data_IF_441246085211
#
_entry.id   IF_441246085211
#
_cell.length_a   1.000
_cell.length_b   1.000
_cell.length_c   1.000
_cell.angle_alpha   90.00
_cell.angle_beta   90.00
_cell.angle_gamma   90.00
#
_symmetry.space_group_name_H-M   'P 1'
#
loop_
_entity.id
_entity.type
_entity.pdbx_description
1 polymer ?
#
# COMPACT_ATOMS: atom_id res chain seq x y z
N UNK A 1 5.71 12.56 2.71
CA UNK A 1 7.36 12.42 2.58
C UNK A 1 8.07 11.92 1.90
N UNK A 2 9.17 11.97 1.29
CA UNK A 2 9.85 11.80 -0.22
C UNK A 2 10.82 10.46 1.01
N UNK A 3 10.45 9.47 -0.29
CA UNK A 3 11.32 8.18 0.14
C UNK A 3 12.61 8.33 -1.11
N UNK A 4 13.90 7.67 -0.64
CA UNK A 4 14.57 7.65 -1.24
C UNK A 4 14.70 6.86 -2.60
N UNK A 5 14.06 6.15 -2.36
CA UNK A 5 14.14 4.97 -3.03
C UNK A 5 12.57 3.93 -3.42
N UNK A 6 12.42 3.13 -4.38
CA UNK A 6 11.04 2.29 -4.01
C UNK A 6 11.57 1.09 -4.52
N UNK A 7 11.55 0.03 -3.55
CA UNK A 7 11.57 -1.54 -3.49
C UNK A 7 11.10 -2.22 -4.57
N UNK A 8 10.21 -1.93 -5.12
CA UNK A 8 9.12 -2.51 -6.59
C UNK A 8 9.45 -2.18 -7.71
N UNK A 9 10.02 -0.93 -7.91
CA UNK A 9 10.91 -0.40 -9.14
C UNK A 9 12.27 -0.97 -8.92
N UNK A 10 12.61 -1.00 -7.88
CA UNK A 10 14.05 -1.91 -8.32
C UNK A 10 13.79 -3.57 -8.18
N UNK A 11 12.89 -4.09 -8.09
CA UNK A 11 12.02 -5.59 -7.87
C UNK A 11 12.10 -5.71 -9.81
N UNK A 12 11.12 -4.59 -10.13
CA UNK A 12 11.09 -4.72 -11.33
C UNK A 12 10.79 -3.16 -12.47
N UNK A 13 12.62 -4.32 -13.40
CA UNK A 13 13.08 -2.87 -13.98
C UNK A 13 12.19 -2.22 -15.32
N UNK A 14 11.08 -2.84 -15.50
CA UNK A 14 10.31 -2.50 -16.44
C UNK A 14 9.57 -0.84 -15.67
N UNK A 15 9.33 -1.30 -14.80
CA UNK A 15 8.47 -0.09 -13.71
C UNK A 15 9.59 1.34 -13.65
N UNK A 16 10.77 1.07 -13.39
CA UNK A 16 11.66 2.12 -13.12
C UNK A 16 12.23 2.76 -14.33
N UNK A 17 11.95 1.77 -15.11
CA UNK A 17 12.11 2.33 -16.85
C UNK A 17 11.28 3.57 -17.06
N UNK A 18 9.63 3.31 -17.07
CA UNK A 18 8.41 3.70 -17.25
C UNK A 18 8.02 4.54 -15.72
N UNK A 19 8.53 4.67 -15.13
CA UNK A 19 8.06 6.05 -13.57
C UNK A 19 9.10 6.40 -13.50
N UNK A 20 10.76 5.98 -13.31
CA UNK A 20 12.05 6.63 -12.63
C UNK A 20 11.81 7.32 -11.53
N UNK A 21 12.22 8.37 -11.46
CA UNK A 21 11.87 8.82 -9.69
C UNK A 21 10.31 9.73 -9.53
N UNK A 22 9.73 9.71 -10.37
CA UNK A 22 8.59 10.29 -10.27
C UNK A 22 7.51 10.02 -9.49
N UNK A 23 7.70 9.06 -8.36
CA UNK A 23 6.85 8.78 -7.74
C UNK A 23 7.23 9.23 -6.27
N UNK A 24 8.40 9.29 -5.87
CA UNK A 24 9.26 8.99 -4.79
C UNK A 24 8.89 10.14 -4.09
N UNK A 25 8.46 11.34 -4.44
CA UNK A 25 8.03 13.05 -3.83
C UNK A 25 6.45 12.84 -2.93
N UNK A 26 5.96 11.44 -3.35
CA UNK A 26 4.27 11.00 -2.94
C UNK A 26 4.67 9.71 -2.49
N UNK A 27 5.95 9.61 -2.39
CA UNK A 27 6.02 8.02 -1.81
C UNK A 27 6.04 7.95 -0.69
N UNK A 28 5.81 6.71 0.39
CA UNK A 28 5.80 6.32 1.84
C UNK A 28 6.46 5.16 2.27
N UNK A 29 6.30 4.49 3.58
CA UNK A 29 7.04 3.31 3.96
C UNK A 29 5.54 2.42 4.45
N UNK A 30 5.54 1.66 3.69
CA UNK A 30 4.27 0.65 4.13
C UNK A 30 4.09 0.18 5.49
N UNK A 31 2.73 0.84 6.24
CA UNK A 31 2.79 0.34 7.37
C UNK A 31 2.62 -0.75 7.70
N UNK A 32 2.80 -1.96 6.91
CA UNK A 32 2.92 -3.24 6.91
C UNK A 32 3.96 -3.98 6.80
N UNK A 33 4.84 -3.87 6.23
CA UNK A 33 5.99 -4.37 6.08
C UNK A 33 7.07 -3.36 6.04
N UNK A 34 7.10 -2.21 6.47
CA UNK A 34 7.52 -1.16 6.56
C UNK A 34 8.90 -0.92 5.17
N UNK A 35 8.85 -1.26 4.29
CA UNK A 35 9.58 -0.95 2.77
C UNK A 35 9.12 0.28 2.39
N UNK A 36 10.01 0.89 1.71
CA UNK A 36 9.29 2.11 1.08
C UNK A 36 8.77 1.57 -0.41
N UNK A 37 8.02 3.00 -0.59
CA UNK A 37 7.25 2.31 -1.96
C UNK A 37 7.02 3.83 -2.39
N UNK A 38 6.66 4.10 -4.09
CA UNK A 38 6.09 4.92 -4.86
C UNK A 38 4.93 5.03 -4.85
N UNK A 39 4.34 6.27 -4.94
CA UNK A 39 2.91 7.25 -5.54
C UNK A 39 2.35 5.41 -6.96
N UNK A 40 3.26 5.19 -7.51
CA UNK A 40 2.50 4.53 -8.72
C UNK A 40 3.00 2.96 -7.99
N UNK A 41 3.17 2.79 -6.90
CA UNK A 41 3.81 1.03 -6.67
C UNK A 41 2.65 1.31 -4.77
N UNK A 42 1.66 2.12 -5.08
CA UNK A 42 0.85 2.06 -3.77
C UNK A 42 -0.55 1.73 -3.95
N UNK A 43 -1.31 1.46 -2.93
CA UNK A 43 -2.63 1.78 -2.89
C UNK A 43 -3.46 1.87 -1.72
N UNK A 44 -4.44 2.14 -1.80
CA UNK A 44 -5.42 2.51 -0.38
C UNK A 44 -6.00 1.28 -0.01
N UNK A 45 -6.08 0.98 0.96
CA UNK A 45 -7.06 -0.07 1.80
C UNK A 45 -7.69 0.63 3.07
N UNK A 46 -9.05 0.37 3.01
CA UNK A 46 -10.01 0.68 3.68
C UNK A 46 -10.44 -0.21 4.81
N UNK A 47 -10.89 0.46 5.96
CA UNK A 47 -11.37 -0.79 7.04
C UNK A 47 -12.03 0.45 7.75
N UNK A 48 -12.67 -0.40 9.02
CA UNK A 48 -14.00 0.24 10.00
C UNK A 48 -13.51 -0.48 11.19
N UNK A 49 -13.69 0.10 12.34
CA UNK A 49 -13.36 -0.46 13.61
C UNK A 49 -14.75 -0.87 14.31
N UNK A 50 -14.36 -1.84 15.21
CA UNK A 50 -16.21 -2.03 15.55
C UNK A 50 -16.95 -1.64 16.73
N UNK A 51 -15.86 -1.19 17.42
CA UNK A 51 -16.24 -0.03 18.93
C UNK A 51 -16.52 1.23 18.50
N UNK A 52 -15.97 2.29 17.76
CA UNK A 52 -16.30 3.15 17.28
C UNK A 52 -16.64 3.73 15.48
N UNK A 53 -17.02 2.37 15.12
CA UNK A 53 -18.14 2.39 13.76
C UNK A 53 -17.01 2.91 12.70
N UNK A 54 -16.02 4.00 13.22
CA UNK A 54 -15.14 4.93 12.41
C UNK A 54 -14.51 3.95 11.40
N UNK A 55 -14.65 4.82 10.05
CA UNK A 55 -14.02 4.49 8.60
C UNK A 55 -12.41 4.97 8.66
N UNK A 56 -11.35 3.76 8.55
CA UNK A 56 -9.77 4.16 8.71
C UNK A 56 -9.82 3.98 7.44
N UNK A 57 -8.34 4.63 7.14
CA UNK A 57 -7.92 4.13 5.64
C UNK A 57 -6.02 4.42 5.68
N UNK A 58 -5.35 3.63 4.97
CA UNK A 58 -3.94 3.96 4.94
C UNK A 58 -3.78 3.40 3.07
N UNK A 59 -2.38 4.58 3.12
CA UNK A 59 -1.25 3.64 1.94
C UNK A 59 -1.00 2.98 2.15
N UNK A 60 -0.28 1.70 1.41
CA UNK A 60 0.15 0.57 1.59
C UNK A 60 0.68 0.11 0.40
N UNK A 61 1.92 -0.35 0.08
CA UNK A 61 2.56 -1.02 -0.86
C UNK A 61 1.95 -1.90 -1.56
N UNK A 62 1.73 -2.10 -3.05
CA UNK A 62 0.85 -2.74 -3.79
C UNK A 62 0.84 -4.41 -3.58
N UNK A 63 2.10 -4.77 -3.41
CA UNK A 63 2.11 -6.05 -2.97
C UNK A 63 1.83 -6.56 -1.36
N UNK A 64 1.71 -5.60 -0.76
CA UNK A 64 0.93 -6.16 0.83
C UNK A 64 -1.03 -6.17 0.27
N UNK A 65 -0.87 -4.88 -0.08
CA UNK A 65 -2.42 -4.64 -0.86
C UNK A 65 -2.68 -5.75 -1.98
N UNK A 66 -2.06 -6.47 -2.87
CA UNK A 66 -2.30 -7.61 -3.11
C UNK A 66 -2.54 -9.22 -2.06
N UNK A 67 -1.64 -9.56 -1.19
CA UNK A 67 -1.70 -10.43 -0.07
C UNK A 67 -2.99 -10.29 0.34
N UNK A 68 -2.78 -8.72 0.82
CA UNK A 68 -4.79 -8.33 1.81
C UNK A 68 -5.77 -9.07 0.97
N UNK A 69 -5.76 -8.44 -0.46
CA UNK A 69 -6.73 -9.52 -1.07
C UNK A 69 -7.03 -11.09 -1.35
N UNK A 70 -5.90 -11.73 -1.17
CA UNK A 70 -5.61 -13.19 -1.51
C UNK A 70 -6.00 -13.58 -0.04
N UNK A 71 -5.89 -12.95 1.04
CA UNK A 71 -6.44 -13.39 2.12
C UNK A 71 -7.82 -13.75 2.67
N UNK A 72 -8.60 -13.14 1.17
CA UNK A 72 -10.37 -13.39 1.71
C UNK A 72 -10.68 -12.18 2.86
N UNK A 73 -10.19 -11.43 3.22
CA UNK A 73 -10.31 -10.27 4.15
C UNK A 73 -11.47 -9.08 3.28
N UNK A 74 -11.64 -9.67 1.98
CA UNK A 74 -12.40 -8.60 1.30
C UNK A 74 -13.14 -9.81 -0.03
N UNK A 75 -14.49 -10.15 0.72
CA UNK A 75 -15.25 -10.89 -0.71
C UNK A 75 -16.49 -10.07 -1.00
N UNK A 76 -17.02 -9.69 0.32
CA UNK A 76 -18.66 -9.15 -0.02
C UNK A 76 -18.72 -8.23 0.74
N UNK A 77 -18.25 -8.19 2.60
CA UNK A 77 -18.69 -6.82 3.72
C UNK A 77 -18.06 -7.25 4.81
N UNK A 78 -17.44 -6.31 5.37
CA UNK A 78 -17.22 -6.63 7.13
C UNK A 78 -16.28 -7.74 7.37
N UNK A 79 -14.87 -7.40 7.97
CA UNK A 79 -15.17 -7.97 9.51
C UNK A 79 -13.43 -6.48 10.49
N UNK A 80 -13.93 -5.85 11.04
CA UNK A 80 -13.36 -5.42 12.36
C UNK A 80 -12.04 -6.04 12.84
N UNK A 81 -11.15 -5.16 12.57
CA UNK A 81 -9.85 -5.52 13.41
C UNK A 81 -10.28 -5.62 15.11
N UNK A 82 -10.36 -6.62 15.32
CA UNK A 82 -10.39 -6.60 16.61
C UNK A 82 -9.62 -6.28 17.61
#
# INVERSE_FOLDING_TARGET
MTIPYCYLCESHPDDKQKYGDSGFADGDYCPICYRPFCRHHSGVVRWRWKETREVASARICIECKRAYLHRGWDVVHREWIS
#
